data_IF_874353555042
#
_entry.id   IF_874353555042
#
_cell.length_a   1.000
_cell.length_b   1.000
_cell.length_c   1.000
_cell.angle_alpha   90.00
_cell.angle_beta   90.00
_cell.angle_gamma   90.00
#
_symmetry.space_group_name_H-M   'P 1'
#
loop_
_entity.id
_entity.type
_entity.pdbx_description
1 polymer ?
#
# COMPACT_ATOMS: atom_id res chain seq x y z
N UNK A 1 -3.02 -52.22 -64.42
CA UNK A 1 -4.09 -51.17 -63.93
C UNK A 1 -3.93 -51.53 -61.98
N UNK A 2 -2.83 -50.55 -61.80
CA UNK A 2 -2.97 -51.03 -60.10
C UNK A 2 -3.25 -49.05 -59.59
N UNK A 3 -4.19 -48.99 -59.58
CA UNK A 3 -5.13 -47.84 -58.61
C UNK A 3 -4.21 -47.80 -56.68
N UNK A 4 -3.69 -46.49 -57.08
CA UNK A 4 -3.39 -46.04 -55.56
C UNK A 4 -4.45 -45.14 -54.51
N UNK A 5 -5.03 -45.46 -53.52
CA UNK A 5 -5.38 -44.53 -53.02
C UNK A 5 -4.75 -44.02 -52.29
N UNK A 6 -4.61 -42.57 -52.22
CA UNK A 6 -3.73 -41.24 -51.05
C UNK A 6 -4.75 -40.89 -50.58
N UNK A 7 -5.07 -41.22 -49.19
CA UNK A 7 -5.57 -40.40 -48.21
C UNK A 7 -4.93 -39.41 -47.35
N UNK A 8 -5.49 -37.72 -48.11
CA UNK A 8 -4.99 -36.21 -47.77
C UNK A 8 -5.89 -36.18 -46.19
N UNK A 9 -4.41 -35.98 -45.31
CA UNK A 9 -5.16 -35.77 -44.05
C UNK A 9 -4.93 -33.60 -44.09
N UNK A 10 -6.16 -33.28 -44.08
CA UNK A 10 -6.28 -31.61 -43.69
C UNK A 10 -5.40 -31.21 -42.56
N UNK A 11 -4.87 -30.88 -42.00
CA UNK A 11 -4.46 -30.06 -40.57
C UNK A 11 -5.11 -29.11 -40.76
N UNK A 12 -5.59 -28.73 -39.81
CA UNK A 12 -6.50 -27.13 -39.66
C UNK A 12 -5.64 -26.82 -38.29
N UNK A 13 -5.51 -26.29 -38.35
CA UNK A 13 -4.14 -25.15 -37.72
C UNK A 13 -4.98 -23.95 -36.84
N UNK A 14 -5.27 -24.11 -35.63
CA UNK A 14 -5.95 -23.58 -34.40
C UNK A 14 -4.68 -22.08 -34.65
N UNK A 15 -5.30 -21.18 -34.77
CA UNK A 15 -4.62 -19.59 -34.32
C UNK A 15 -5.22 -19.77 -33.30
N UNK A 16 -4.04 -19.64 -32.18
CA UNK A 16 -5.22 -19.21 -30.76
C UNK A 16 -4.93 -18.08 -30.82
N UNK A 17 -6.63 -17.40 -30.54
CA UNK A 17 -6.64 -15.93 -29.77
C UNK A 17 -5.78 -15.55 -28.75
N UNK A 18 -4.61 -14.54 -28.44
CA UNK A 18 -4.52 -14.26 -27.57
C UNK A 18 -5.57 -13.53 -26.61
N UNK A 19 -5.45 -13.20 -25.63
CA UNK A 19 -6.10 -13.11 -24.56
C UNK A 19 -5.93 -11.63 -24.48
N UNK A 20 -7.50 -10.94 -24.70
CA UNK A 20 -7.66 -9.49 -24.66
C UNK A 20 -7.18 -9.18 -23.18
N UNK A 21 -6.32 -8.08 -23.29
CA UNK A 21 -6.07 -7.54 -21.68
C UNK A 21 -7.14 -6.44 -21.98
N UNK A 22 -8.00 -7.09 -20.64
CA UNK A 22 -8.77 -6.07 -20.62
C UNK A 22 -8.27 -4.59 -20.01
N UNK A 23 -9.50 -3.88 -20.32
CA UNK A 23 -8.66 -2.09 -20.42
C UNK A 23 -8.82 -2.35 -18.25
N UNK A 24 -8.41 -1.37 -17.81
CA UNK A 24 -8.15 -1.44 -15.88
C UNK A 24 -9.68 -1.05 -15.57
N UNK A 25 -9.96 -1.18 -15.17
CA UNK A 25 -11.46 -0.57 -14.83
C UNK A 25 -11.27 0.79 -13.94
N UNK A 26 -12.49 1.84 -14.56
CA UNK A 26 -12.38 2.87 -14.43
C UNK A 26 -11.79 3.03 -13.12
N UNK A 27 -11.57 4.15 -12.53
CA UNK A 27 -11.36 4.54 -10.98
C UNK A 27 -12.60 4.46 -10.13
N UNK A 28 -12.49 4.81 -8.82
CA UNK A 28 -13.37 4.45 -7.76
C UNK A 28 -14.37 5.71 -8.34
N UNK A 29 -15.66 5.67 -8.56
CA UNK A 29 -16.44 6.45 -8.81
C UNK A 29 -16.19 7.92 -8.24
N UNK A 30 -15.93 9.47 -8.61
CA UNK A 30 -16.10 10.34 -8.41
C UNK A 30 -16.98 10.63 -7.14
N UNK A 31 -16.86 10.86 -6.11
CA UNK A 31 -17.55 10.95 -4.68
C UNK A 31 -18.07 9.17 -4.20
N UNK A 32 -17.27 9.03 -4.17
CA UNK A 32 -17.12 7.36 -3.33
C UNK A 32 -17.20 7.87 -2.00
N UNK A 33 -18.04 7.30 -0.79
CA UNK A 33 -18.22 7.44 0.30
C UNK A 33 -17.44 6.26 0.88
N UNK A 34 -16.59 6.09 1.80
CA UNK A 34 -15.62 5.30 2.02
C UNK A 34 -16.20 5.01 3.97
N UNK A 35 -16.04 3.62 3.96
CA UNK A 35 -16.60 3.45 4.99
C UNK A 35 -15.82 3.43 6.70
N UNK A 36 -16.54 4.03 7.43
CA UNK A 36 -16.05 3.93 8.68
C UNK A 36 -16.22 3.06 9.89
N UNK A 37 -15.35 2.50 10.00
CA UNK A 37 -15.48 1.52 10.74
C UNK A 37 -15.44 1.77 12.94
N UNK A 38 -15.55 0.87 12.93
CA UNK A 38 -15.98 0.69 14.64
C UNK A 38 -14.88 1.01 15.06
N UNK A 39 -14.70 2.31 15.70
CA UNK A 39 -13.52 2.57 16.70
C UNK A 39 -12.97 1.72 17.58
N UNK A 40 -11.58 2.15 17.63
CA UNK A 40 -10.38 1.09 18.53
C UNK A 40 -11.06 2.01 20.05
N UNK A 41 -11.74 0.86 20.96
CA UNK A 41 -12.69 1.39 22.05
C UNK A 41 -11.61 1.60 22.92
N UNK A 42 -9.94 1.81 23.12
CA UNK A 42 -9.11 2.85 24.18
C UNK A 42 -9.22 4.04 23.18
N UNK A 43 -9.44 4.43 22.29
CA UNK A 43 -9.51 5.74 21.72
C UNK A 43 -10.67 6.67 21.93
N UNK A 44 -11.90 5.25 22.03
CA UNK A 44 -13.20 6.08 22.89
C UNK A 44 -13.18 6.40 24.23
N UNK A 45 -12.35 5.81 25.04
CA UNK A 45 -12.16 5.88 26.14
C UNK A 45 -11.54 6.92 26.39
N UNK A 46 -10.04 7.16 25.42
CA UNK A 46 -8.89 8.27 25.56
C UNK A 46 -10.03 9.65 25.53
N UNK A 47 -11.34 9.62 24.60
CA UNK A 47 -11.98 10.69 24.24
C UNK A 47 -12.90 11.27 25.45
N UNK A 48 -13.41 10.13 26.36
CA UNK A 48 -14.20 9.72 27.50
C UNK A 48 -13.40 10.63 28.57
N UNK A 49 -11.77 10.27 28.71
CA UNK A 49 -11.12 10.63 29.82
C UNK A 49 -11.19 12.68 29.82
N UNK A 50 -10.57 12.63 28.31
CA UNK A 50 -10.23 14.03 27.93
C UNK A 50 -11.56 15.04 27.81
N UNK A 51 -12.36 14.94 27.95
CA UNK A 51 -14.12 15.39 28.18
C UNK A 51 -13.86 15.49 29.31
N UNK A 52 -13.27 14.89 30.60
CA UNK A 52 -13.75 14.52 31.68
C UNK A 52 -12.74 15.67 32.31
N UNK A 53 -11.67 15.69 31.67
CA UNK A 53 -10.17 16.46 32.06
C UNK A 53 -10.50 17.74 31.72
N UNK A 54 -11.85 18.35 31.19
CA UNK A 54 -11.84 19.99 30.80
C UNK A 54 -11.33 19.83 29.18
N UNK A 55 -10.24 18.94 28.72
CA UNK A 55 -9.46 19.03 27.04
C UNK A 55 -10.11 18.81 26.28
N UNK A 56 -11.29 19.46 25.94
CA UNK A 56 -12.34 19.24 25.24
C UNK A 56 -12.13 19.64 23.44
N UNK A 57 -10.81 20.21 23.58
CA UNK A 57 -10.80 20.51 22.03
C UNK A 57 -10.30 19.02 21.50
N UNK A 58 -8.94 18.71 22.52
CA UNK A 58 -8.25 17.39 22.10
C UNK A 58 -9.44 16.37 22.12
N UNK A 59 -10.53 16.32 22.66
CA UNK A 59 -11.65 15.18 22.95
C UNK A 59 -12.42 15.30 21.39
N UNK A 60 -12.58 16.79 20.95
CA UNK A 60 -13.23 16.80 19.72
C UNK A 60 -12.25 16.64 18.29
N UNK A 61 -11.07 16.84 18.42
CA UNK A 61 -10.54 16.38 17.99
C UNK A 61 -9.82 14.71 17.40
N UNK A 62 -10.12 14.26 17.91
CA UNK A 62 -9.63 12.64 18.35
C UNK A 62 -10.91 11.99 17.84
N UNK A 63 -12.19 12.92 18.10
CA UNK A 63 -13.53 12.18 17.52
C UNK A 63 -14.01 12.22 15.86
N UNK A 64 -12.95 13.90 15.47
CA UNK A 64 -13.06 13.59 14.21
C UNK A 64 -12.05 12.69 13.55
N UNK A 65 -11.13 12.34 14.15
CA UNK A 65 -10.85 11.23 13.41
C UNK A 65 -11.09 9.91 13.58
N UNK A 66 -12.01 9.94 14.29
CA UNK A 66 -12.84 8.27 14.82
C UNK A 66 -13.79 8.45 14.11
N UNK A 67 -14.67 9.14 13.17
CA UNK A 67 -15.47 9.77 12.26
C UNK A 67 -15.38 9.94 11.22
N UNK A 68 -13.60 9.48 10.71
CA UNK A 68 -13.29 9.62 9.61
C UNK A 68 -13.00 8.52 8.92
N UNK A 69 -13.42 7.92 7.38
CA UNK A 69 -13.14 6.79 7.19
C UNK A 69 -11.61 6.45 7.02
N UNK A 70 -11.61 4.65 7.83
CA UNK A 70 -10.03 4.30 7.62
C UNK A 70 -10.42 2.74 6.94
N UNK A 71 -9.28 2.68 6.30
CA UNK A 71 -8.98 0.95 6.06
C UNK A 71 -9.50 0.02 7.22
N UNK A 72 -9.78 -1.23 6.81
CA UNK A 72 -9.84 -2.20 7.96
C UNK A 72 -8.67 -3.23 7.94
N UNK A 73 -7.98 -3.72 8.78
CA UNK A 73 -7.17 -4.15 8.67
C UNK A 73 -7.22 -6.12 8.77
N UNK A 74 -6.81 -6.43 7.93
CA UNK A 74 -7.66 -8.27 7.84
C UNK A 74 -6.27 -8.86 7.72
N UNK A 75 -5.27 -9.37 9.40
CA UNK A 75 -4.05 -9.48 9.36
C UNK A 75 -3.80 -11.24 9.32
N UNK A 76 -4.92 -11.84 10.02
CA UNK A 76 -4.89 -13.49 10.39
C UNK A 76 -6.26 -13.77 10.59
N UNK A 77 -6.08 -15.21 10.87
CA UNK A 77 -7.33 -16.40 10.91
C UNK A 77 -7.30 -17.16 10.33
N UNK A 78 -8.15 -18.00 10.29
CA UNK A 78 -8.61 -19.25 9.72
C UNK A 78 -9.47 -18.77 8.47
N UNK A 79 -9.33 -19.78 7.15
CA UNK A 79 -10.16 -19.06 5.83
C UNK A 79 -11.75 -18.94 6.75
N UNK A 80 -11.95 -19.71 7.16
CA UNK A 80 -13.64 -19.29 7.78
C UNK A 80 -13.70 -18.03 8.61
N UNK A 81 -12.38 -17.70 9.31
CA UNK A 81 -13.11 -16.71 10.24
C UNK A 81 -12.04 -15.52 9.76
N UNK A 82 -11.48 -15.69 8.91
CA UNK A 82 -11.31 -14.30 7.85
C UNK A 82 -12.94 -13.88 6.83
N UNK A 83 -13.32 -14.84 6.12
CA UNK A 83 -14.20 -14.86 5.32
C UNK A 83 -15.46 -14.81 5.77
N UNK A 84 -15.77 -14.98 7.40
CA UNK A 84 -17.08 -14.13 8.34
C UNK A 84 -16.44 -12.95 8.52
N UNK A 85 -15.25 -12.52 8.60
CA UNK A 85 -14.97 -11.38 9.41
C UNK A 85 -15.34 -10.08 7.85
N UNK A 86 -14.97 -10.81 6.92
CA UNK A 86 -14.95 -9.61 5.95
C UNK A 86 -16.23 -9.40 5.30
N UNK A 87 -16.91 -10.71 5.37
CA UNK A 87 -18.39 -10.71 5.08
C UNK A 87 -19.32 -9.63 6.21
N UNK A 88 -18.63 -9.33 7.46
CA UNK A 88 -18.85 -8.56 8.94
C UNK A 88 -18.63 -7.46 8.00
N UNK A 89 -17.79 -6.77 7.49
CA UNK A 89 -17.06 -5.26 7.08
C UNK A 89 -18.25 -5.31 5.67
N UNK A 90 -18.15 -5.95 5.14
CA UNK A 90 -18.91 -5.49 4.19
C UNK A 90 -20.29 -5.46 4.09
N UNK A 91 -21.43 -6.11 4.87
CA UNK A 91 -22.56 -5.45 5.51
C UNK A 91 -22.38 -4.18 6.09
N UNK A 92 -21.28 -4.12 7.09
CA UNK A 92 -21.55 -2.80 7.79
C UNK A 92 -21.27 -1.67 7.24
N UNK A 93 -20.53 -1.74 6.07
CA UNK A 93 -19.78 -0.97 4.94
C UNK A 93 -21.37 -0.59 4.25
N UNK A 94 -21.97 -1.84 3.90
CA UNK A 94 -23.19 -1.84 3.05
C UNK A 94 -24.53 -0.66 3.82
N UNK A 95 -24.29 -1.30 5.22
CA UNK A 95 -25.95 -0.09 6.27
C UNK A 95 -25.02 1.48 6.18
N UNK A 96 -23.87 1.70 5.91
CA UNK A 96 -23.38 2.74 5.89
C UNK A 96 -23.22 3.93 4.51
N UNK A 97 -24.06 2.77 3.25
CA UNK A 97 -24.22 3.11 1.86
C UNK A 97 -22.49 3.04 1.34
N UNK A 98 -21.21 2.67 2.00
CA UNK A 98 -20.08 3.71 2.10
C UNK A 98 -19.21 2.01 1.61
N UNK A 99 -18.27 2.33 0.82
CA UNK A 99 -17.15 1.42 0.40
C UNK A 99 -16.10 1.36 1.68
N UNK A 100 -16.13 -0.21 1.86
CA UNK A 100 -14.80 -0.47 2.53
C UNK A 100 -13.36 -0.34 1.52
N UNK A 101 -12.14 0.15 2.48
CA UNK A 101 -10.48 -0.03 2.44
C UNK A 101 -10.34 -1.59 3.08
N UNK A 102 -10.19 -2.60 2.61
CA UNK A 102 -9.56 -3.42 2.91
C UNK A 102 -8.05 -3.36 2.83
N UNK A 103 -7.44 -3.87 4.13
CA UNK A 103 -6.21 -4.31 4.10
C UNK A 103 -5.68 -5.10 4.32
N UNK A 104 -5.35 -6.37 3.17
CA UNK A 104 -4.95 -7.95 3.64
C UNK A 104 -3.89 -7.35 4.02
N UNK A 105 -3.17 -8.15 4.90
CA UNK A 105 -1.55 -7.97 5.69
C UNK A 105 -1.41 -9.60 6.31
N UNK A 106 -1.54 -10.56 5.32
CA UNK A 106 -1.13 -11.90 5.88
C UNK A 106 0.38 -12.60 5.65
N UNK A 107 0.84 -12.11 4.82
CA UNK A 107 2.29 -12.59 3.74
C UNK A 107 2.90 -13.21 4.75
N UNK A 108 3.67 -14.49 4.57
CA UNK A 108 4.57 -15.01 5.11
C UNK A 108 5.64 -14.42 5.02
N UNK A 109 6.71 -14.79 6.21
CA UNK A 109 7.74 -13.61 6.47
C UNK A 109 7.42 -12.01 6.71
N UNK A 110 6.35 -12.16 7.21
CA UNK A 110 5.75 -10.39 7.41
C UNK A 110 6.96 -9.63 7.95
N UNK A 111 7.02 -8.64 7.13
CA UNK A 111 8.12 -7.36 7.33
C UNK A 111 9.74 -8.14 7.87
N UNK A 112 9.83 -9.40 7.20
CA UNK A 112 10.24 -9.97 7.86
C UNK A 112 11.02 -9.51 9.38
N UNK A 113 9.95 -9.86 10.59
CA UNK A 113 9.60 -9.95 11.33
C UNK A 113 9.96 -8.69 12.41
N UNK A 114 10.20 -7.13 11.84
CA UNK A 114 9.98 -6.07 12.30
C UNK A 114 8.99 -5.98 13.48
N UNK A 115 8.61 -4.62 13.88
CA UNK A 115 7.60 -4.60 14.88
C UNK A 115 5.92 -5.50 14.52
N UNK A 116 5.71 -5.62 13.55
CA UNK A 116 4.65 -6.66 12.93
C UNK A 116 4.88 -7.72 12.49
N UNK A 117 5.39 -8.45 13.15
CA UNK A 117 5.84 -10.18 12.76
C UNK A 117 4.29 -11.05 13.06
N UNK A 118 4.49 -12.14 12.06
CA UNK A 118 3.10 -12.59 11.41
C UNK A 118 3.28 -12.98 10.17
N UNK A 119 2.02 -13.84 10.10
CA UNK A 119 1.39 -13.90 8.74
C UNK A 119 1.14 -15.45 8.55
N UNK A 120 0.70 -15.78 7.27
CA UNK A 120 0.43 -16.92 7.13
C UNK A 120 1.75 -17.89 7.08
N UNK A 121 1.91 -19.52 7.20
CA UNK A 121 2.97 -20.18 7.39
C UNK A 121 3.73 -20.99 6.04
N UNK A 122 2.77 -20.68 5.03
CA UNK A 122 3.10 -21.21 3.80
C UNK A 122 2.40 -20.25 2.62
N UNK A 123 2.89 -21.09 1.50
CA UNK A 123 1.97 -19.61 -0.04
C UNK A 123 0.73 -20.84 0.31
N UNK A 124 0.41 -22.35 0.47
CA UNK A 124 -1.02 -22.99 0.78
C UNK A 124 -1.90 -22.17 1.20
N UNK A 125 -1.20 -21.82 2.50
CA UNK A 125 -2.03 -21.25 3.58
C UNK A 125 -2.45 -19.82 3.70
N UNK A 126 -1.55 -18.83 2.62
CA UNK A 126 -1.89 -17.86 2.25
C UNK A 126 -2.77 -17.82 1.43
N UNK A 127 -2.57 -18.66 -0.02
CA UNK A 127 -3.75 -18.38 -1.31
C UNK A 127 -4.90 -19.31 -1.04
N UNK A 128 -4.97 -19.75 0.25
CA UNK A 128 -6.40 -20.36 0.90
C UNK A 128 -7.47 -19.17 1.43
N UNK A 129 -6.18 -18.45 2.25
CA UNK A 129 -6.69 -17.23 3.01
C UNK A 129 -7.21 -16.01 1.80
N UNK A 130 -6.29 -15.81 1.48
CA UNK A 130 -6.93 -14.74 0.00
C UNK A 130 -8.61 -15.31 -0.65
N UNK A 131 -8.29 -16.38 -0.88
CA UNK A 131 -10.05 -16.95 -1.44
C UNK A 131 -11.02 -16.79 -1.06
N UNK A 132 -10.40 -16.61 0.50
CA UNK A 132 -11.56 -16.71 2.16
C UNK A 132 -11.73 -15.15 1.86
N UNK A 133 -10.85 -14.32 1.70
CA UNK A 133 -11.22 -12.95 1.69
C UNK A 133 -12.17 -12.77 0.47
N UNK A 134 -11.67 -13.01 -0.98
CA UNK A 134 -12.35 -12.98 -2.17
C UNK A 134 -13.81 -13.50 -1.87
N UNK A 135 -14.12 -14.77 -1.48
CA UNK A 135 -15.34 -14.82 -1.53
C UNK A 135 -16.39 -14.31 0.13
N UNK A 136 -15.85 -13.61 0.78
CA UNK A 136 -15.96 -13.18 1.96
C UNK A 136 -16.58 -11.37 0.91
N UNK A 137 -15.53 -10.66 0.16
CA UNK A 137 -16.05 -9.36 -0.21
C UNK A 137 -17.42 -10.14 -1.78
N UNK A 138 -17.77 -11.08 -1.67
CA UNK A 138 -18.27 -11.64 -3.03
C UNK A 138 -18.60 -10.34 -4.38
N UNK A 139 -19.78 -9.88 -4.75
CA UNK A 139 -20.21 -9.50 -5.65
C UNK A 139 -20.24 -7.84 -5.23
N UNK A 140 -19.78 -7.59 -3.72
CA UNK A 140 -20.41 -6.29 -3.28
C UNK A 140 -18.84 -5.33 -3.79
N UNK A 141 -19.22 -4.14 -3.64
CA UNK A 141 -17.82 -2.43 -3.55
C UNK A 141 -17.39 -3.02 -2.87
N UNK A 142 -15.78 -2.87 -3.17
CA UNK A 142 -14.56 -2.93 -2.08
C UNK A 142 -13.37 -2.06 -2.72
N UNK A 143 -12.20 -1.29 -2.41
CA UNK A 143 -10.93 -1.36 -2.31
C UNK A 143 -10.42 -2.32 -2.04
N UNK A 144 -9.12 -2.68 -2.20
CA UNK A 144 -8.04 -3.43 -1.52
C UNK A 144 -6.70 -3.13 -1.50
N UNK A 145 -6.08 -3.13 -0.70
CA UNK A 145 -4.47 -2.64 -0.44
C UNK A 145 -3.98 -3.67 -0.61
N UNK A 146 -3.23 -4.57 -0.95
CA UNK A 146 -2.23 -5.91 -0.79
C UNK A 146 -1.18 -5.49 -0.67
N UNK A 147 -1.21 -6.46 1.08
CA UNK A 147 0.47 -6.83 1.19
C UNK A 147 1.22 -5.64 1.38
N UNK A 148 0.79 -4.56 2.60
CA UNK A 148 1.92 -3.32 2.66
C UNK A 148 3.30 -3.70 3.12
N UNK A 149 4.52 -3.42 2.86
CA UNK A 149 5.64 -4.05 2.60
C UNK A 149 6.13 -5.46 2.05
N UNK A 150 5.30 -6.07 1.46
CA UNK A 150 4.84 -7.23 1.02
C UNK A 150 5.75 -7.41 -0.12
N UNK A 151 5.88 -6.00 -0.99
CA UNK A 151 6.98 -5.72 -2.42
C UNK A 151 7.73 -4.79 -1.61
N UNK A 152 8.20 -4.33 -0.43
CA UNK A 152 9.35 -3.57 -0.54
C UNK A 152 10.20 -3.98 0.61
N UNK A 153 9.58 -5.76 0.98
CA UNK A 153 10.72 -6.39 1.70
C UNK A 153 10.39 -7.84 1.04
N UNK A 154 11.04 -8.46 0.23
CA UNK A 154 10.98 -9.29 -0.38
C UNK A 154 12.39 -10.61 0.00
N UNK A 155 11.96 -11.89 1.07
CA UNK A 155 12.37 -12.52 0.92
C UNK A 155 13.45 -12.90 0.30
N UNK A 156 14.93 -13.15 0.43
CA UNK A 156 15.83 -13.60 -0.49
C UNK A 156 16.20 -12.92 -1.24
N UNK A 157 15.41 -11.50 -1.67
CA UNK A 157 15.54 -10.76 -2.92
C UNK A 157 17.12 -10.30 -3.48
N UNK A 158 16.91 -10.19 -4.88
CA UNK A 158 18.16 -9.43 -5.42
C UNK A 158 17.67 -8.37 -6.24
N UNK A 159 17.92 -7.06 -6.04
CA UNK A 159 17.61 -6.08 -6.29
C UNK A 159 18.03 -6.04 -8.04
N UNK A 160 17.36 -5.15 -8.62
CA UNK A 160 18.48 -4.35 -9.70
C UNK A 160 19.72 -4.61 -10.30
N UNK A 161 20.06 -3.23 -8.89
CA UNK A 161 21.57 -3.74 -8.75
C UNK A 161 22.14 -4.68 -8.59
N UNK A 162 21.87 -5.79 -8.00
CA UNK A 162 22.44 -6.96 -7.84
C UNK A 162 22.74 -7.30 -6.33
N UNK A 163 22.21 -6.37 -5.49
CA UNK A 163 22.58 -6.41 -4.44
C UNK A 163 21.09 -6.92 -3.36
N UNK A 164 21.66 -8.43 -2.38
CA UNK A 164 20.71 -8.81 -1.86
C UNK A 164 20.08 -8.25 -0.78
N UNK A 165 18.71 -8.03 -0.80
CA UNK A 165 18.11 -7.44 0.40
C UNK A 165 17.65 -8.24 1.98
N UNK A 166 18.07 -7.63 2.84
CA UNK A 166 18.11 -7.67 4.14
C UNK A 166 17.58 -8.75 4.75
N UNK A 167 16.42 -9.32 4.40
CA UNK A 167 15.46 -9.83 4.55
C UNK A 167 15.97 -11.24 3.94
N UNK A 168 16.15 -11.89 5.05
CA UNK A 168 16.88 -13.15 4.78
C UNK A 168 16.71 -14.38 6.04
N UNK A 169 15.44 -15.05 6.26
CA UNK A 169 15.39 -15.75 6.88
C UNK A 169 15.49 -16.99 6.78
N UNK A 170 16.14 -17.86 7.81
CA UNK A 170 16.98 -19.03 7.80
C UNK A 170 15.89 -20.12 7.33
N UNK A 171 14.69 -20.03 7.12
CA UNK A 171 13.50 -20.84 7.56
C UNK A 171 12.89 -20.50 6.21
N UNK A 172 13.07 -19.69 5.36
CA UNK A 172 13.01 -19.31 4.41
C UNK A 172 13.92 -20.04 2.88
N UNK A 173 13.94 -20.83 2.37
CA UNK A 173 14.26 -21.53 0.70
C UNK A 173 15.25 -20.08 -0.35
N UNK A 174 16.34 -19.87 -0.06
CA UNK A 174 16.74 -18.79 -0.35
C UNK A 174 17.03 -18.93 -2.23
N UNK A 175 16.41 -19.91 -2.98
CA UNK A 175 16.13 -19.96 -4.27
C UNK A 175 15.37 -19.74 -4.71
N UNK A 176 13.85 -19.98 -3.62
CA UNK A 176 12.19 -19.91 -4.20
C UNK A 176 11.41 -18.62 -3.70
N UNK A 177 11.86 -18.65 -2.61
CA UNK A 177 11.37 -17.25 -1.23
C UNK A 177 10.92 -16.00 -2.13
N UNK A 178 11.88 -15.70 -3.37
CA UNK A 178 11.53 -14.23 -3.91
C UNK A 178 10.22 -15.08 -4.66
N UNK A 179 10.30 -16.06 -5.82
CA UNK A 179 9.48 -16.51 -6.51
C UNK A 179 8.07 -17.18 -6.05
N UNK A 180 8.18 -17.10 -4.69
CA UNK A 180 7.07 -17.34 -4.04
C UNK A 180 6.25 -16.52 -3.44
N UNK A 181 6.94 -15.06 -2.98
CA UNK A 181 6.50 -14.08 -2.45
C UNK A 181 5.52 -13.30 -3.97
N UNK A 182 6.39 -13.55 -5.31
CA UNK A 182 6.05 -13.22 -6.77
C UNK A 182 4.33 -13.86 -6.58
N UNK A 183 4.24 -15.36 -6.62
CA UNK A 183 3.29 -16.43 -7.19
C UNK A 183 2.54 -15.58 -5.75
N UNK A 184 2.22 -15.63 -4.37
CA UNK A 184 1.14 -15.12 -3.47
C UNK A 184 0.23 -13.63 -3.97
N UNK A 185 1.32 -13.03 -4.71
CA UNK A 185 0.78 -11.91 -4.52
C UNK A 185 -0.04 -11.70 -6.16
N UNK A 186 0.76 -12.81 -6.66
CA UNK A 186 -0.31 -12.81 -8.09
C UNK A 186 -0.94 -13.64 -8.12
N UNK A 187 -0.85 -14.48 -7.01
CA UNK A 187 -2.23 -15.20 -6.95
C UNK A 187 -3.88 -14.22 -5.88
N UNK A 188 -3.35 -13.44 -4.97
CA UNK A 188 -3.95 -12.41 -4.41
C UNK A 188 -5.18 -11.48 -5.39
N UNK A 189 -3.95 -11.29 -6.24
CA UNK A 189 -4.45 -9.82 -7.96
C UNK A 189 -5.84 -10.87 -8.68
N UNK A 190 -5.42 -12.07 -8.60
CA UNK A 190 -6.03 -13.07 -9.97
C UNK A 190 -7.37 -12.98 -8.85
N UNK A 191 -7.20 -13.68 -8.08
CA UNK A 191 -8.54 -13.27 -7.26
C UNK A 191 -9.58 -12.37 -6.78
N UNK A 192 -8.69 -11.77 -6.60
CA UNK A 192 -9.66 -10.43 -6.21
C UNK A 192 -9.91 -9.21 -7.27
N UNK A 193 -9.25 -9.34 -8.14
CA UNK A 193 -9.62 -8.72 -9.92
C UNK A 193 -10.61 -9.53 -10.39
N UNK A 194 -10.75 -10.63 -10.30
CA UNK A 194 -11.99 -11.82 -11.05
C UNK A 194 -13.48 -11.44 -10.33
N UNK A 195 -13.59 -10.58 -9.10
CA UNK A 195 -14.81 -9.79 -8.52
C UNK A 195 -15.02 -8.89 -9.21
N UNK A 196 -16.23 -8.78 -9.63
CA UNK A 196 -16.76 -7.68 -10.95
C UNK A 196 -16.58 -6.27 -10.53
N UNK A 197 -16.48 -5.77 -8.95
CA UNK A 197 -16.68 -4.29 -8.77
C UNK A 197 -15.55 -4.15 -7.66
N UNK A 198 -14.34 -4.96 -7.34
CA UNK A 198 -13.33 -4.60 -6.78
C UNK A 198 -12.25 -4.12 -7.29
N UNK A 199 -11.71 -3.09 -6.64
CA UNK A 199 -10.48 -2.17 -6.63
C UNK A 199 -9.27 -2.94 -5.95
N UNK A 200 -7.94 -3.44 -7.09
CA UNK A 200 -6.94 -3.93 -6.12
C UNK A 200 -5.69 -2.62 -6.47
N UNK A 201 -4.75 -2.75 -5.49
CA UNK A 201 -3.81 -1.97 -5.52
C UNK A 201 -2.40 -2.83 -4.73
N UNK A 202 -1.54 -2.46 -5.36
CA UNK A 202 -0.42 -3.53 -4.61
C UNK A 202 0.53 -2.48 -4.10
N UNK A 203 0.95 -3.13 -3.22
CA UNK A 203 2.57 -2.09 -2.34
C UNK A 203 3.22 -1.67 -3.52
N UNK A 204 3.19 -0.13 -3.14
CA UNK A 204 4.32 0.51 -4.19
C UNK A 204 5.41 2.01 -3.20
N UNK A 205 4.98 1.15 -1.72
CA UNK A 205 5.98 1.70 -1.08
C UNK A 205 6.06 3.08 -0.99
N UNK A 206 7.62 4.20 -0.94
CA UNK A 206 6.86 5.44 -0.80
C UNK A 206 8.44 6.32 -1.42
N UNK A 207 8.35 7.51 -1.58
CA UNK A 207 9.52 8.11 -2.44
C UNK A 207 11.10 8.27 -1.79
N UNK A 208 10.77 7.90 -0.25
CA UNK A 208 12.04 7.71 0.91
C UNK A 208 12.87 6.35 0.43
N UNK A 209 11.90 5.07 0.10
CA UNK A 209 12.71 4.13 0.04
C UNK A 209 13.30 3.08 -1.18
N UNK A 210 12.43 2.35 -2.07
CA UNK A 210 12.56 2.24 -2.95
C UNK A 210 12.69 3.21 -4.52
N UNK A 211 13.66 3.33 -5.15
CA UNK A 211 13.78 4.04 -6.75
C UNK A 211 12.29 3.19 -7.82
N UNK A 212 12.43 4.25 -7.95
CA UNK A 212 11.12 3.77 -9.53
C UNK A 212 11.66 2.92 -9.92
N UNK A 213 12.70 2.72 -10.70
CA UNK A 213 12.93 1.35 -11.46
C UNK A 213 12.92 0.28 -10.60
N UNK A 214 13.09 -0.32 -9.41
CA UNK A 214 13.29 -1.14 -8.71
C UNK A 214 11.99 -1.30 -8.62
N UNK A 215 11.12 -0.80 -7.64
CA UNK A 215 9.47 -0.99 -6.96
C UNK A 215 8.93 -1.02 -8.57
N UNK A 216 8.76 -0.98 -9.49
CA UNK A 216 8.57 -0.76 -11.06
C UNK A 216 8.98 -2.26 -11.24
N UNK A 217 9.95 -2.89 -11.39
CA UNK A 217 10.36 -4.33 -11.80
C UNK A 217 9.26 -5.25 -10.63
N UNK A 218 9.60 -4.95 -9.28
CA UNK A 218 8.64 -5.91 -8.34
C UNK A 218 7.39 -5.54 -8.62
N UNK A 219 6.62 -4.79 -9.27
CA UNK A 219 5.00 -4.54 -9.22
C UNK A 219 4.73 -5.03 -10.53
N UNK A 220 4.96 -5.16 -11.73
CA UNK A 220 5.30 -5.96 -12.83
C UNK A 220 5.37 -7.45 -12.79
N UNK A 221 6.40 -7.99 -12.26
CA UNK A 221 6.29 -9.00 -11.30
C UNK A 221 5.59 -9.73 -10.35
N UNK A 222 4.62 -9.14 -9.98
CA UNK A 222 3.47 -9.05 -9.23
C UNK A 222 2.01 -9.20 -9.42
N UNK A 223 1.77 -8.67 -11.18
CA UNK A 223 0.92 -8.97 -11.85
C UNK A 223 0.13 -7.54 -11.66
N UNK A 224 0.82 -6.62 -11.17
CA UNK A 224 -0.09 -4.96 -11.24
C UNK A 224 -0.60 -4.58 -12.87
N UNK A 225 -0.16 -5.43 -14.02
CA UNK A 225 -0.80 -5.03 -15.22
C UNK A 225 -2.62 -5.57 -15.34
N UNK A 226 -2.66 -6.74 -13.84
CA UNK A 226 -3.72 -7.33 -13.69
C UNK A 226 -4.55 -6.44 -12.88
N UNK A 227 -4.16 -5.65 -11.93
CA UNK A 227 -4.34 -5.38 -11.16
C UNK A 227 -4.81 -3.71 -11.24
N UNK A 228 -5.24 -2.76 -10.60
CA UNK A 228 -6.25 -1.47 -10.61
C UNK A 228 -4.73 -0.63 -10.62
N UNK A 229 -3.67 -0.76 -9.67
CA UNK A 229 -2.69 -0.29 -9.70
C UNK A 229 -2.09 -0.53 -8.53
N UNK A 230 -1.56 0.38 -7.83
CA UNK A 230 -1.09 0.21 -6.07
C UNK A 230 -0.92 1.52 -5.57
N UNK A 231 -0.53 1.19 -4.25
CA UNK A 231 -0.90 2.17 -3.37
C UNK A 231 0.70 2.98 -2.71
N UNK A 232 0.63 4.01 -2.35
CA UNK A 232 2.02 4.77 -1.69
C UNK A 232 1.54 5.32 -0.24
N UNK A 233 2.72 4.97 0.36
CA UNK A 233 2.68 5.61 1.98
C UNK A 233 1.98 5.12 3.07
N UNK A 234 1.71 3.37 2.86
CA UNK A 234 0.88 3.12 3.72
C UNK A 234 2.11 2.76 5.30
N UNK A 235 1.11 3.28 6.41
CA UNK A 235 1.80 3.53 7.30
C UNK A 235 2.67 4.49 7.75
N UNK A 236 3.33 5.29 6.30
CA UNK A 236 4.09 6.25 6.73
C UNK A 236 4.61 7.87 6.81
N UNK A 237 4.86 8.71 6.38
CA UNK A 237 4.86 9.92 6.57
C UNK A 237 5.25 11.17 5.90
N UNK A 238 4.87 10.46 4.53
CA UNK A 238 5.81 11.19 3.51
C UNK A 238 5.00 12.28 2.70
N UNK A 239 5.61 13.41 2.38
CA UNK A 239 4.53 14.63 1.94
C UNK A 239 3.78 14.14 0.54
N UNK A 240 2.42 14.51 0.37
CA UNK A 240 1.44 13.68 -0.26
C UNK A 240 1.70 14.49 -1.90
N UNK A 241 2.09 15.74 -2.08
CA UNK A 241 2.96 16.18 -3.42
C UNK A 241 4.11 15.38 -3.98
N UNK A 242 5.21 14.71 -2.99
CA UNK A 242 6.68 14.16 -3.50
C UNK A 242 5.72 13.15 -3.83
N UNK A 243 4.48 11.91 -2.77
CA UNK A 243 4.37 11.22 -2.81
C UNK A 243 3.13 10.53 -4.67
N UNK A 244 2.84 12.34 -4.56
CA UNK A 244 1.82 12.06 -6.14
C UNK A 244 2.99 12.08 -7.34
N UNK A 245 3.96 12.82 -6.94
CA UNK A 245 4.87 12.74 -8.63
C UNK A 245 5.39 11.37 -8.22
N UNK A 246 6.24 10.43 -7.06
CA UNK A 246 6.41 9.04 -7.12
C UNK A 246 5.97 8.17 -7.61
N UNK A 247 4.29 8.30 -7.44
CA UNK A 247 3.44 7.18 -8.50
C UNK A 247 3.07 7.80 -9.12
N UNK A 248 3.14 8.69 -10.21
CA UNK A 248 3.09 9.33 -11.66
C UNK A 248 4.28 8.53 -12.18
N UNK A 249 5.60 8.69 -11.58
CA UNK A 249 6.75 7.95 -11.98
C UNK A 249 6.47 6.15 -12.21
N UNK A 250 6.04 6.17 -11.51
CA UNK A 250 5.90 4.69 -11.24
C UNK A 250 4.96 3.89 -12.42
N UNK A 251 3.90 4.47 -12.32
CA UNK A 251 2.67 4.35 -13.45
C UNK A 251 3.10 4.47 -14.54
N UNK A 252 4.17 5.80 -14.70
CA UNK A 252 4.85 5.88 -16.35
C UNK A 252 5.69 4.98 -16.62
N UNK A 253 6.48 4.65 -16.12
CA UNK A 253 7.66 3.54 -16.04
C UNK A 253 7.40 2.07 -16.14
N UNK A 254 6.01 1.32 -15.89
CA UNK A 254 5.62 0.47 -15.58
C UNK A 254 4.90 0.19 -16.88
N UNK A 255 3.95 1.42 -17.45
CA UNK A 255 3.74 1.32 -18.84
C UNK A 255 4.72 0.95 -19.87
N UNK A 256 5.58 1.47 -19.70
CA UNK A 256 6.76 1.78 -20.99
C UNK A 256 7.47 0.62 -20.70
N UNK A 257 7.31 -0.89 -19.49
CA UNK A 257 8.46 -1.74 -18.98
C UNK A 257 7.27 -2.75 -20.07
N UNK A 258 5.63 -2.58 -19.98
CA UNK A 258 4.63 -3.52 -20.30
C UNK A 258 4.78 -2.63 -21.85
N UNK A 259 4.78 -2.00 -22.31
CA UNK A 259 4.54 -1.81 -23.70
C UNK A 259 5.53 -1.60 -25.14
N UNK A 260 6.83 -1.72 -24.56
CA UNK A 260 8.19 -1.46 -25.12
C UNK A 260 9.15 -2.06 -24.70
N UNK A 261 9.11 -2.74 -23.48
CA UNK A 261 10.29 -4.08 -22.54
C UNK A 261 11.44 -3.17 -22.26
N UNK A 262 11.29 -2.19 -22.01
CA UNK A 262 11.98 -1.10 -21.19
C UNK A 262 12.79 -1.05 -20.17
N UNK A 263 14.32 -1.87 -19.90
CA UNK A 263 14.30 -2.20 -18.84
C UNK A 263 14.44 -1.33 -17.76
N UNK A 264 13.49 -1.60 -16.66
CA UNK A 264 13.43 -0.79 -15.45
C UNK A 264 14.65 -0.07 -14.72
N UNK A 265 15.86 -0.40 -15.04
CA UNK A 265 17.07 0.28 -14.28
C UNK A 265 17.33 1.59 -14.88
N UNK A 266 16.42 1.84 -16.21
CA UNK A 266 16.56 3.16 -17.24
C UNK A 266 15.74 4.27 -16.16
N UNK A 267 14.46 3.84 -15.95
CA UNK A 267 13.50 4.34 -15.21
C UNK A 267 14.15 5.83 -14.74
N UNK A 268 13.55 7.12 -15.31
CA UNK A 268 13.87 8.20 -14.38
C UNK A 268 13.12 7.91 -12.98
N UNK A 269 13.82 8.89 -11.65
CA UNK A 269 13.57 8.43 -10.72
C UNK A 269 13.20 9.68 -9.73
N UNK A 270 13.28 9.73 -8.15
CA UNK A 270 13.44 10.61 -7.38
C UNK A 270 15.03 10.56 -6.96
N UNK A 271 16.05 9.88 -7.16
CA UNK A 271 17.43 9.69 -7.10
C UNK A 271 18.10 10.50 -8.55
N UNK A 272 17.46 10.08 -9.75
CA UNK A 272 18.08 10.57 -10.84
C UNK A 272 17.05 10.77 -12.07
N UNK A 273 17.43 11.62 -12.74
CA UNK A 273 18.23 12.51 -12.60
C UNK A 273 17.37 13.65 -11.69
N UNK A 274 16.28 14.03 -10.90
CA UNK A 274 16.15 14.67 -9.41
C UNK A 274 16.97 14.23 -8.45
N UNK A 275 17.10 14.92 -7.82
CA UNK A 275 17.96 14.78 -5.92
C UNK A 275 16.88 14.65 -5.18
N UNK A 276 16.55 13.85 -4.43
CA UNK A 276 15.99 13.44 -2.74
C UNK A 276 16.19 14.69 -2.12
N UNK A 277 17.00 15.26 -2.18
CA UNK A 277 17.16 16.47 -1.02
C UNK A 277 16.69 18.13 -1.58
N UNK A 278 16.52 17.91 -3.08
CA UNK A 278 15.95 18.82 -3.75
C UNK A 278 14.68 18.78 -4.47
N UNK A 279 13.67 18.95 -3.60
CA UNK A 279 12.76 18.93 -4.72
C UNK A 279 12.53 19.98 -6.31
N UNK A 280 13.29 21.21 -5.97
CA UNK A 280 13.15 21.76 -6.94
C UNK A 280 13.82 21.25 -8.39
N UNK A 281 14.36 20.15 -8.50
CA UNK A 281 14.89 19.62 -9.80
C UNK A 281 14.30 18.44 -9.92
N UNK A 282 12.80 18.36 -9.64
CA UNK A 282 12.16 17.01 -9.40
C UNK A 282 11.31 17.28 -10.81
N UNK A 283 11.36 18.08 -11.32
CA UNK A 283 10.31 18.47 -13.01
C UNK A 283 11.43 17.81 -13.95
N UNK A 284 13.03 17.52 -13.84
CA UNK A 284 14.03 16.72 -14.32
C UNK A 284 13.18 15.45 -14.79
N UNK A 285 12.83 14.84 -13.88
CA UNK A 285 12.03 13.29 -14.18
C UNK A 285 11.14 13.38 -14.66
N UNK A 286 10.16 14.25 -14.52
CA UNK A 286 9.30 14.92 -15.01
C UNK A 286 9.18 14.82 -16.89
N UNK A 287 10.28 15.70 -17.30
CA UNK A 287 10.87 16.20 -18.90
C UNK A 287 11.51 14.61 -19.06
N UNK A 288 12.53 13.83 -18.16
CA UNK A 288 12.38 12.58 -18.66
C UNK A 288 11.66 11.77 -19.17
N UNK A 289 10.64 11.74 -18.45
CA UNK A 289 9.73 10.80 -18.81
C UNK A 289 8.88 11.23 -20.60
N UNK A 290 8.67 12.57 -20.36
CA UNK A 290 8.39 13.16 -21.57
C UNK A 290 9.20 12.62 -22.90
N UNK A 291 10.84 12.69 -22.50
CA UNK A 291 11.39 12.27 -23.23
C UNK A 291 11.43 10.99 -23.62
N UNK A 292 10.99 10.09 -22.84
CA UNK A 292 11.00 8.78 -22.87
C UNK A 292 10.09 8.46 -23.97
N UNK A 293 9.17 8.85 -23.61
CA UNK A 293 7.33 8.58 -24.66
C UNK A 293 7.55 8.89 -25.55
N UNK A 294 7.93 10.12 -25.92
CA UNK A 294 8.38 10.81 -27.00
C UNK A 294 9.34 9.85 -27.96
N UNK A 295 10.54 9.33 -27.69
CA UNK A 295 11.19 8.18 -28.01
C UNK A 295 10.68 6.93 -28.12
N UNK A 296 9.73 6.60 -27.49
CA UNK A 296 9.30 5.41 -27.77
C UNK A 296 7.73 5.61 -28.64
N UNK A 297 7.45 6.54 -29.46
CA UNK A 297 6.47 7.09 -30.54
C UNK A 297 5.17 6.52 -28.95
N UNK A 298 4.71 6.79 -27.81
CA UNK A 298 3.68 6.91 -26.91
C UNK A 298 3.12 8.03 -26.89
N UNK A 299 2.26 8.09 -26.42
CA UNK A 299 1.52 8.87 -25.77
C UNK A 299 1.40 9.05 -24.50
N UNK A 300 1.36 9.55 -23.13
CA UNK A 300 1.01 9.81 -21.77
C UNK A 300 -0.59 10.05 -21.50
N UNK A 301 -1.01 8.67 -21.29
CA UNK A 301 -2.63 8.23 -21.24
C UNK A 301 -2.81 7.86 -20.12
N UNK A 302 -3.09 8.53 -19.26
CA UNK A 302 -3.21 7.81 -17.95
C UNK A 302 -4.36 6.75 -17.43
N UNK A 303 -5.34 6.72 -18.25
CA UNK A 303 -6.30 5.27 -18.41
C UNK A 303 -5.71 3.86 -18.91
N UNK A 304 -4.56 4.36 -19.65
CA UNK A 304 -4.18 2.88 -19.85
C UNK A 304 -2.94 2.33 -18.71
N UNK A 305 -2.81 3.60 -17.90
CA UNK A 305 -1.61 3.09 -17.03
C UNK A 305 -2.17 2.63 -15.81
N UNK A 306 -1.30 1.73 -14.88
CA UNK A 306 -1.92 1.40 -13.49
C UNK A 306 -1.77 3.45 -12.76
N UNK A 307 -2.66 2.68 -12.30
CA UNK A 307 -3.22 3.82 -10.84
C UNK A 307 -2.94 3.70 -9.28
N UNK A 308 -3.23 5.01 -8.69
CA UNK A 308 -2.65 4.66 -7.20
C UNK A 308 -3.79 5.31 -6.45
N UNK A 309 -2.97 5.00 -5.09
CA UNK A 309 -4.22 5.61 -3.86
C UNK A 309 -3.00 5.87 -3.46
N UNK A 310 -3.15 6.73 -2.12
CA UNK A 310 -2.20 7.44 -1.38
C UNK A 310 -2.30 6.93 0.20
N UNK A 311 -1.69 6.70 1.26
CA UNK A 311 -1.82 6.66 2.17
C UNK A 311 -1.81 7.94 2.29
N UNK A 312 -2.45 8.86 3.40
CA UNK A 312 -2.13 10.44 3.88
C UNK A 312 -3.00 10.12 5.20
N UNK A 313 -2.89 8.92 6.11
CA UNK A 313 -3.36 9.46 7.71
C UNK A 313 -2.37 9.81 8.39
N UNK A 314 -1.47 10.41 8.11
CA UNK A 314 -0.64 10.56 9.51
C UNK A 314 0.36 11.72 8.53
N UNK A 315 0.51 12.21 7.56
CA UNK A 315 1.72 12.68 6.72
C UNK A 315 2.00 14.04 6.62
N UNK A 316 0.54 14.84 7.50
CA UNK A 316 0.39 16.43 6.87
C UNK A 316 1.73 17.35 7.52
N UNK A 317 2.74 16.79 8.24
CA UNK A 317 3.91 17.29 8.47
C UNK A 317 4.65 16.40 8.00
N UNK A 318 5.07 15.76 6.78
CA UNK A 318 5.92 14.85 5.85
C UNK A 318 6.58 14.26 6.93
N UNK A 319 7.71 13.31 6.46
CA UNK A 319 8.63 12.66 7.21
C UNK A 319 9.09 13.47 8.56
N UNK A 320 9.92 12.49 9.53
CA UNK A 320 10.58 12.72 10.50
C UNK A 320 11.97 13.18 10.16
N UNK A 321 12.93 13.61 10.59
CA UNK A 321 13.59 14.25 10.00
C UNK A 321 14.57 13.82 11.80
N UNK A 322 15.36 12.80 12.28
CA UNK A 322 15.50 12.51 13.19
C UNK A 322 17.26 13.46 13.95
N UNK A 323 16.92 13.66 15.23
CA UNK A 323 19.10 14.39 14.96
C UNK A 323 19.57 13.85 14.74
N UNK A 324 21.14 14.21 14.50
CA UNK A 324 21.87 13.66 13.74
C UNK A 324 22.60 12.84 14.76
N UNK A 325 22.94 11.90 14.65
CA UNK A 325 23.79 11.04 15.62
C UNK A 325 23.13 10.89 16.99
N UNK A 326 21.84 11.14 16.77
CA UNK A 326 21.37 10.88 18.00
C UNK A 326 20.99 9.45 18.52
N UNK A 327 20.53 8.42 17.97
CA UNK A 327 20.20 6.77 17.53
C UNK A 327 21.29 6.12 16.10
N UNK A 328 21.41 5.07 17.32
CA UNK A 328 22.14 3.93 16.38
C UNK A 328 21.19 3.57 15.34
N UNK A 329 19.38 3.34 15.31
CA UNK A 329 18.92 3.26 14.18
C UNK A 329 17.25 4.21 14.54
N UNK A 330 17.69 5.43 13.39
CA UNK A 330 16.40 6.38 14.05
C UNK A 330 15.09 5.28 14.22
N UNK A 331 14.43 4.71 13.10
CA UNK A 331 13.35 4.17 12.99
C UNK A 331 12.48 5.23 12.49
N UNK A 332 12.83 6.16 11.72
CA UNK A 332 11.97 7.09 11.40
C UNK A 332 10.63 6.94 10.92
N UNK A 333 10.22 5.79 10.44
CA UNK A 333 8.91 5.23 10.20
C UNK A 333 8.16 4.94 11.18
N UNK A 334 8.55 4.32 12.78
CA UNK A 334 8.20 3.89 13.75
C UNK A 334 7.92 4.80 14.71
N UNK A 335 6.34 5.16 14.99
CA UNK A 335 5.96 6.26 15.92
C UNK A 335 6.97 7.54 16.30
N UNK A 336 7.31 7.90 15.06
CA UNK A 336 8.13 9.41 14.69
C UNK A 336 6.91 10.71 15.51
N UNK A 337 8.41 11.79 16.36
CA UNK A 337 7.19 12.80 17.31
C UNK A 337 7.49 13.77 15.95
N UNK A 338 6.15 14.41 16.65
CA UNK A 338 5.60 15.63 15.81
C UNK A 338 5.34 15.92 13.99
N UNK A 339 4.44 14.36 14.17
CA UNK A 339 3.48 14.07 12.94
C UNK A 339 2.50 14.94 13.17
N UNK A 340 1.78 14.64 12.15
CA UNK A 340 0.23 15.25 11.84
C UNK A 340 -0.71 14.55 11.05
N UNK A 341 -2.07 14.52 11.34
CA UNK A 341 -3.10 13.93 10.54
C UNK A 341 -2.94 14.75 8.89
N UNK A 342 -2.95 13.64 8.09
CA UNK A 342 -2.70 14.53 6.48
C UNK A 342 -4.55 14.74 6.38
N UNK A 343 -4.35 14.57 4.52
CA UNK A 343 -5.28 14.99 4.23
C UNK A 343 -6.73 13.99 4.39
N UNK A 344 -7.62 14.49 4.40
CA UNK A 344 -8.89 13.47 4.62
C UNK A 344 -8.86 12.02 3.28
N UNK A 345 -9.68 11.34 3.50
CA UNK A 345 -9.98 10.21 2.43
C UNK A 345 -10.62 10.91 1.61
N UNK A 346 -10.53 10.95 0.76
CA UNK A 346 -11.15 11.33 -0.59
C UNK A 346 -10.75 11.21 -2.10
N UNK A 347 -11.95 10.84 -3.10
CA UNK A 347 -11.27 10.39 -4.52
C UNK A 347 -11.38 11.87 -5.31
N UNK A 348 -11.16 13.24 -4.89
CA UNK A 348 -10.90 14.51 -5.26
C UNK A 348 -9.78 14.94 -5.34
N UNK A 349 -8.81 13.98 -6.01
CA UNK A 349 -7.28 14.26 -5.60
C UNK A 349 -6.81 15.33 -6.62
N UNK A 350 -7.45 15.86 -7.76
CA UNK A 350 -7.21 16.04 -8.90
C UNK A 350 -6.37 15.99 -9.76
N UNK A 351 -5.82 15.10 -9.54
CA UNK A 351 -4.58 14.00 -10.53
C UNK A 351 -5.62 12.72 -11.26
N UNK A 352 -5.77 12.79 -12.57
CA UNK A 352 -5.83 11.42 -13.11
C UNK A 352 -5.30 10.13 -13.15
N UNK A 353 -4.20 10.24 -12.61
CA UNK A 353 -4.23 9.00 -11.82
C UNK A 353 -3.64 8.73 -10.39
N UNK A 354 -3.98 9.63 -9.93
CA UNK A 354 -4.75 9.47 -8.04
C UNK A 354 -6.09 9.26 -8.03
N UNK A 355 -6.47 7.62 -7.82
CA UNK A 355 -8.01 7.22 -7.91
C UNK A 355 -8.51 7.53 -6.24
N UNK A 356 -7.83 7.72 -5.19
CA UNK A 356 -7.79 8.38 -3.78
C UNK A 356 -7.04 8.74 -3.17
N UNK A 357 -7.12 9.84 -2.22
CA UNK A 357 -6.48 9.85 -0.79
C UNK A 357 -7.25 8.58 0.23
N UNK A 358 -6.72 8.22 0.69
CA UNK A 358 -6.87 7.14 1.79
C UNK A 358 -6.73 7.35 3.14
N UNK A 359 -7.16 6.69 4.26
CA UNK A 359 -6.31 6.33 5.33
C UNK A 359 -5.93 4.79 5.27
N UNK A 360 -5.28 4.43 5.13
CA UNK A 360 -4.38 2.81 5.44
C UNK A 360 -4.33 2.44 6.96
N UNK A 361 -3.44 3.19 7.41
CA UNK A 361 -3.40 3.27 8.92
C UNK A 361 -4.23 4.56 8.99
N UNK A 362 -4.38 3.84 10.72
CA UNK A 362 -5.58 4.00 11.19
C UNK A 362 -4.68 5.66 12.70
N UNK A 363 -5.09 6.33 12.24
CA UNK A 363 -4.34 7.74 12.80
C UNK A 363 -4.57 7.50 14.75
N UNK A 364 -3.53 7.06 15.15
CA UNK A 364 -3.49 7.31 16.85
C UNK A 364 -3.47 5.50 17.23
N UNK A 365 -3.42 4.60 16.24
CA UNK A 365 -2.63 3.11 16.49
C UNK A 365 -1.25 2.88 16.23
N UNK A 366 -0.70 2.27 17.42
CA UNK A 366 0.75 2.32 17.31
C UNK A 366 1.65 1.69 16.18
N UNK A 367 3.08 1.80 15.65
CA UNK A 367 3.43 1.56 14.66
C UNK A 367 4.38 0.11 15.16
N UNK A 368 4.80 0.00 17.13
CA UNK A 368 5.39 -0.95 17.30
C UNK A 368 6.01 -0.03 18.42
N UNK A 369 6.77 -1.52 19.01
CA UNK A 369 7.32 -0.64 20.23
C UNK A 369 8.84 -0.27 19.78
N UNK A 370 9.17 1.12 19.39
CA UNK A 370 9.98 1.33 18.40
C UNK A 370 11.26 2.02 19.65
N UNK A 371 12.38 0.74 19.28
CA UNK A 371 13.49 1.19 20.30
C UNK A 371 14.52 1.57 19.86
N UNK A 372 15.10 2.27 18.22
CA UNK A 372 16.11 3.22 18.19
C UNK A 372 16.90 2.82 18.11
N UNK A 373 16.98 1.40 18.02
CA UNK A 373 18.37 0.67 18.10
C UNK A 373 19.12 0.92 19.20
N UNK A 374 18.31 0.88 20.98
CA UNK A 374 18.93 1.37 22.06
C UNK A 374 18.40 0.28 22.86
N UNK A 375 17.96 -0.76 22.17
CA UNK A 375 18.01 -2.16 22.96
C UNK A 375 16.91 -3.41 21.97
N UNK A 376 16.87 -4.18 22.58
CA UNK A 376 16.10 -5.62 21.74
C UNK A 376 14.75 -5.88 22.76
N UNK A 377 13.70 -6.18 22.49
CA UNK A 377 12.50 -6.39 22.78
C UNK A 377 11.71 -5.96 23.33
N UNK A 378 10.66 -6.27 23.60
CA UNK A 378 9.29 -5.51 24.25
C UNK A 378 9.10 -4.69 25.06
N UNK A 379 10.04 -4.20 25.58
CA UNK A 379 10.05 -3.89 26.97
C UNK A 379 10.85 -2.47 27.03
N UNK A 380 11.57 -1.92 25.86
CA UNK A 380 12.47 -0.81 25.38
C UNK A 380 11.80 0.15 25.78
N UNK A 381 12.22 1.17 26.32
CA UNK A 381 11.72 2.73 26.35
C UNK A 381 12.18 3.74 25.04
N UNK A 382 11.31 3.83 24.41
CA UNK A 382 11.35 4.70 23.82
C UNK A 382 12.23 6.05 24.09
N UNK A 383 13.50 6.61 23.39
CA UNK A 383 14.24 7.86 23.79
C UNK A 383 13.52 8.56 23.57
N UNK A 384 12.63 9.17 22.33
CA UNK A 384 12.04 10.06 22.08
C UNK A 384 10.46 10.62 22.93
N UNK A 385 10.05 9.23 23.09
CA UNK A 385 8.42 9.09 24.32
C UNK A 385 8.55 9.02 25.28
N UNK A 386 9.88 9.13 25.68
CA UNK A 386 10.44 8.40 27.19
C UNK A 386 9.30 7.10 27.80
N UNK A 387 9.02 6.67 27.19
CA UNK A 387 7.95 5.49 27.60
C UNK A 387 8.23 3.98 26.93
N UNK A 388 7.89 2.97 27.32
CA UNK A 388 7.77 1.83 26.01
C UNK A 388 6.54 2.03 25.71
N UNK A 389 6.36 2.37 23.98
CA UNK A 389 5.82 2.15 23.03
C UNK A 389 4.61 1.45 23.21
N UNK A 390 3.41 1.33 23.29
CA UNK A 390 2.55 0.00 23.10
C UNK A 390 2.88 -0.63 21.43
N UNK A 391 2.07 -1.66 21.52
CA UNK A 391 2.28 -2.39 20.57
C UNK A 391 1.81 -2.27 19.15
N UNK A 392 2.32 -2.60 17.99
CA UNK A 392 1.52 -2.22 16.94
C UNK A 392 0.40 -2.83 17.26
N UNK A 393 -0.55 -1.64 16.16
CA UNK A 393 -2.12 -1.59 16.42
C UNK A 393 -2.72 -1.27 17.61
N UNK A 394 -2.13 -1.64 18.88
CA UNK A 394 -2.76 -0.75 19.84
C UNK A 394 -2.95 1.09 20.03
N UNK A 395 -3.80 1.05 20.79
CA UNK A 395 -3.92 2.83 20.81
C UNK A 395 -3.32 3.41 21.66
N UNK A 396 -2.15 4.62 20.91
CA UNK A 396 -1.10 4.78 21.25
C UNK A 396 -1.83 6.80 21.83
N UNK A 397 -1.79 6.51 23.09
CA UNK A 397 -2.66 8.08 23.59
C UNK A 397 -2.40 9.48 23.23
N UNK A 398 -0.82 9.16 23.72
CA UNK A 398 0.22 10.10 23.35
C UNK A 398 -0.02 11.13 21.82
N UNK A 399 0.90 10.20 21.47
CA UNK A 399 0.99 10.38 20.03
C UNK A 399 -0.62 10.66 18.92
N UNK A 400 -1.33 10.10 19.34
CA UNK A 400 -2.81 10.61 18.56
C UNK A 400 -3.30 11.86 19.08
N UNK A 401 -2.85 12.03 20.84
CA UNK A 401 -3.16 13.56 20.92
C UNK A 401 -2.20 14.53 20.03
N UNK A 402 -1.13 14.25 19.51
CA UNK A 402 0.42 15.21 18.68
C UNK A 402 -0.12 15.26 17.16
N UNK A 403 -0.50 14.13 16.97
CA UNK A 403 -1.20 13.70 15.47
C UNK A 403 -2.75 14.95 15.26
N UNK A 404 -3.64 14.98 15.68
CA UNK A 404 -4.63 15.70 15.52
C UNK A 404 -4.38 17.11 15.92
N UNK A 405 -3.36 17.18 16.62
CA UNK A 405 -2.84 18.66 17.40
C UNK A 405 -2.20 19.32 15.98
N UNK A 406 -1.14 18.42 15.60
CA UNK A 406 -0.51 18.71 13.95
C UNK A 406 -0.99 18.84 12.82
N UNK A 407 -2.21 18.39 12.35
CA UNK A 407 -2.84 18.13 11.68
C UNK A 407 -2.97 19.30 10.83
N UNK A 408 -2.48 18.34 8.87
CA UNK A 408 -2.82 19.40 8.49
C UNK A 408 -3.33 19.18 6.70
N UNK A 409 -4.46 19.29 6.36
CA UNK A 409 -5.14 20.35 7.16
C UNK A 409 -5.35 20.59 8.54
N UNK A 410 -5.63 21.44 9.19
CA UNK A 410 -6.46 21.46 10.30
C UNK A 410 -7.47 20.56 10.44
N UNK A 411 -7.84 20.15 11.66
CA UNK A 411 -9.34 19.04 11.77
C UNK A 411 -9.89 20.08 12.29
N UNK A 412 -9.60 21.48 12.65
CA UNK A 412 -11.17 22.67 13.37
C UNK A 412 -11.85 22.71 12.55
N UNK A 413 -11.37 23.04 11.21
CA UNK A 413 -12.19 23.66 10.16
C UNK A 413 -13.48 22.40 9.94
N UNK A 414 -14.58 22.90 9.57
CA UNK A 414 -15.78 22.31 8.04
C UNK A 414 -15.05 22.43 7.04
N UNK A 415 -14.36 21.57 6.54
CA UNK A 415 -14.06 21.21 5.02
C UNK A 415 -15.45 20.51 4.44
N UNK A 416 -16.20 21.49 3.84
CA UNK A 416 -17.88 21.15 2.92
C UNK A 416 -17.61 19.92 2.10
#
# INVERSE_FOLDING_TARGET
>A
MLGGLTATLAAATLVGAAPATAAPAPAAPAGTRFYVPEPNPDAVEQVADLRADGRRTEANLIQKVLDTPTAVWVEDGTPREVQRSVQRTMRDAAAQRAVPVLVLYNIPFRDCAQYSAGGATSVEEYEAWVDAVARGIGGREAVVAVEPDGLGIIPWYTTLDGQQDWCQPAEADAQTAAAERFRMLNHAVDQLTALPRTKVYLDGTHDGWLGVGEITDRLVKAGVERADGFFVNASNYRWTDRLVRYGRWISQCAYLVERRDVDPRTCASQYYPADPSDVSTWDRTDAAYEAAYEAAGLSMRPRQMAHFIVDTSRNGQGPWTPPAGAFPDPQDWCNPPGRGVGLRPTTRTGDPLVDAYVWIKVPGESDGQCSRGTGTGNDVVDPVWRQVDPAAGQWFRRQAVELVRLAVPSLRGDQG
#
